data_IF_281231389893
#
_entry.id   IF_281231389893
#
_cell.length_a   1.000
_cell.length_b   1.000
_cell.length_c   1.000
_cell.angle_alpha   90.00
_cell.angle_beta   90.00
_cell.angle_gamma   90.00
#
_symmetry.space_group_name_H-M   'P 1'
#
loop_
_entity.id
_entity.type
_entity.pdbx_description
1 polymer ?
#
# COMPACT_ATOMS: atom_id res chain seq x y z
N UNK A 1 18.60 -26.70 -14.30
CA UNK A 1 18.43 -27.33 -12.71
C UNK A 1 17.40 -27.87 -12.11
N UNK A 2 16.00 -27.46 -12.46
CA UNK A 2 14.43 -27.88 -12.12
C UNK A 2 14.30 -28.79 -12.42
N UNK A 3 14.36 -28.86 -14.30
CA UNK A 3 14.05 -29.62 -15.18
C UNK A 3 14.85 -31.01 -15.27
N UNK A 4 16.54 -30.51 -15.22
CA UNK A 4 17.48 -31.31 -15.35
C UNK A 4 18.35 -32.67 -14.62
N UNK A 5 17.94 -32.14 -13.06
CA UNK A 5 18.39 -32.61 -12.19
C UNK A 5 16.98 -33.19 -11.14
N UNK A 6 15.89 -32.41 -11.11
CA UNK A 6 14.85 -32.95 -10.77
C UNK A 6 13.33 -33.48 -11.06
N UNK A 7 13.50 -33.32 -12.72
CA UNK A 7 12.68 -34.31 -13.57
C UNK A 7 11.19 -33.35 -13.80
N UNK A 8 11.36 -32.12 -13.27
CA UNK A 8 9.75 -31.42 -13.28
C UNK A 8 9.61 -30.93 -14.69
N UNK A 9 8.55 -31.22 -15.07
CA UNK A 9 7.93 -30.99 -16.30
C UNK A 9 6.63 -29.95 -16.71
N UNK A 10 6.22 -29.89 -15.61
CA UNK A 10 4.98 -28.64 -15.41
C UNK A 10 5.33 -27.65 -14.28
N UNK A 11 4.74 -26.41 -14.86
CA UNK A 11 5.68 -24.95 -14.35
C UNK A 11 4.33 -23.92 -14.21
N UNK A 12 4.20 -23.76 -13.13
CA UNK A 12 3.01 -22.39 -12.89
C UNK A 12 3.72 -21.53 -12.53
N UNK A 13 3.62 -20.17 -13.28
CA UNK A 13 4.09 -19.12 -12.50
C UNK A 13 2.69 -18.14 -12.69
N UNK A 14 2.97 -17.62 -11.34
CA UNK A 14 1.85 -16.34 -10.38
C UNK A 14 3.00 -15.22 -10.11
N UNK A 15 2.45 -14.12 -10.70
CA UNK A 15 2.62 -13.09 -10.66
C UNK A 15 1.44 -12.08 -10.65
N UNK A 16 1.02 -10.81 -9.32
CA UNK A 16 0.11 -10.17 -9.11
C UNK A 16 -0.04 -8.42 -10.16
N UNK A 17 1.58 -8.49 -10.83
CA UNK A 17 1.75 -7.39 -11.48
C UNK A 17 2.57 -8.26 -12.42
N UNK A 18 2.31 -7.83 -13.43
CA UNK A 18 3.20 -8.45 -14.85
C UNK A 18 2.67 -7.23 -16.07
N UNK A 19 3.61 -6.83 -16.54
CA UNK A 19 3.37 -6.17 -18.31
C UNK A 19 3.45 -6.99 -18.98
N UNK A 20 2.46 -7.34 -20.33
CA UNK A 20 2.80 -8.30 -21.45
C UNK A 20 3.98 -8.97 -21.79
N UNK A 21 5.07 -7.55 -21.74
CA UNK A 21 6.63 -7.87 -22.07
C UNK A 21 7.17 -8.87 -21.04
N UNK A 22 6.90 -8.58 -19.33
CA UNK A 22 7.54 -9.20 -18.18
C UNK A 22 6.93 -10.63 -18.14
N UNK A 23 5.38 -11.19 -18.58
CA UNK A 23 4.35 -11.92 -18.91
C UNK A 23 4.86 -13.37 -20.02
N UNK A 24 5.65 -12.87 -21.03
CA UNK A 24 6.33 -13.40 -21.96
C UNK A 24 7.79 -13.39 -21.81
N UNK A 25 8.32 -12.54 -21.20
CA UNK A 25 9.66 -13.04 -20.74
C UNK A 25 9.67 -14.08 -19.48
N UNK A 26 8.83 -14.55 -18.53
CA UNK A 26 8.81 -15.25 -17.70
C UNK A 26 8.03 -16.40 -18.52
N UNK A 27 7.20 -16.63 -19.30
CA UNK A 27 6.77 -18.02 -20.12
C UNK A 27 7.80 -18.48 -20.63
N UNK A 28 8.78 -17.57 -21.54
CA UNK A 28 9.82 -18.06 -22.20
C UNK A 28 10.65 -18.65 -21.20
N UNK A 29 11.62 -18.04 -20.22
CA UNK A 29 11.94 -18.85 -19.32
C UNK A 29 11.83 -20.09 -18.54
N UNK A 30 10.48 -20.08 -18.34
CA UNK A 30 9.90 -21.62 -18.32
C UNK A 30 9.22 -22.10 -19.20
N UNK A 31 9.49 -22.17 -19.92
CA UNK A 31 8.76 -22.85 -21.73
C UNK A 31 7.67 -23.17 -21.70
N UNK A 32 6.62 -22.28 -21.54
CA UNK A 32 5.27 -22.34 -21.86
C UNK A 32 5.31 -21.62 -22.77
N UNK A 33 4.87 -22.40 -23.79
CA UNK A 33 4.29 -22.04 -25.36
C UNK A 33 2.86 -21.26 -25.24
N UNK A 34 3.16 -19.93 -25.86
CA UNK A 34 2.49 -18.52 -25.94
C UNK A 34 0.94 -19.18 -26.26
N UNK A 35 0.74 -19.94 -26.73
CA UNK A 35 -0.66 -20.04 -27.68
C UNK A 35 -1.79 -21.07 -26.50
N UNK A 36 -1.05 -21.66 -25.21
CA UNK A 36 -1.98 -22.50 -24.22
C UNK A 36 -1.50 -22.17 -22.91
N UNK A 37 -0.93 -20.60 -22.31
CA UNK A 37 -0.28 -20.75 -21.34
C UNK A 37 -0.52 -19.36 -20.40
N UNK A 38 -0.37 -18.22 -21.55
CA UNK A 38 -0.61 -16.80 -20.65
C UNK A 38 -2.03 -16.17 -20.87
N UNK A 39 -2.16 -16.37 -19.60
CA UNK A 39 -3.71 -15.41 -19.38
C UNK A 39 -3.25 -14.10 -18.60
N UNK A 40 -2.93 -13.18 -19.44
CA UNK A 40 -2.82 -11.97 -18.91
C UNK A 40 -4.09 -11.35 -18.30
N UNK A 41 -4.78 -11.31 -17.11
CA UNK A 41 -5.65 -10.16 -17.11
C UNK A 41 -5.35 -9.39 -15.98
N UNK A 42 -4.73 -8.00 -17.36
CA UNK A 42 -5.39 -7.31 -16.58
C UNK A 42 -6.18 -6.25 -16.33
N UNK A 43 -6.99 -7.10 -15.35
CA UNK A 43 -7.94 -5.80 -14.59
C UNK A 43 -7.31 -4.49 -13.89
N UNK A 44 -7.83 -3.66 -14.74
CA UNK A 44 -7.80 -2.09 -14.67
C UNK A 44 -7.53 -1.96 -12.86
N UNK A 45 -7.11 -0.61 -12.67
CA UNK A 45 -7.50 -0.21 -11.31
C UNK A 45 -8.53 -0.41 -10.90
N UNK A 46 -8.80 -1.28 -9.47
CA UNK A 46 -10.53 -0.85 -8.93
C UNK A 46 -11.03 -0.16 -8.67
N UNK A 47 -12.49 -0.20 -9.62
CA UNK A 47 -13.52 0.96 -9.44
C UNK A 47 -13.57 1.53 -7.52
N UNK A 48 -13.28 0.82 -7.20
CA UNK A 48 -13.50 1.31 -5.66
C UNK A 48 -12.15 2.02 -4.90
N UNK A 49 -11.00 2.04 -5.65
CA UNK A 49 -10.00 2.76 -5.28
C UNK A 49 -10.28 4.32 -6.01
N UNK A 50 -10.08 5.30 -5.02
CA UNK A 50 -10.05 6.85 -5.46
C UNK A 50 -8.35 7.34 -5.54
N UNK A 51 -7.96 8.01 -6.28
CA UNK A 51 -6.71 7.91 -6.72
C UNK A 51 -6.53 9.35 -6.48
N UNK A 52 -5.48 10.12 -5.70
CA UNK A 52 -5.34 11.28 -5.80
C UNK A 52 -3.77 11.90 -5.77
N UNK A 53 -3.53 13.16 -6.23
CA UNK A 53 -2.25 13.88 -7.17
C UNK A 53 -1.49 14.89 -5.97
N UNK A 54 -0.61 15.18 -5.82
CA UNK A 54 -0.56 16.34 -5.37
C UNK A 54 0.87 17.04 -5.28
N UNK A 55 1.43 18.53 -5.65
CA UNK A 55 2.68 18.56 -5.82
C UNK A 55 3.35 19.61 -5.00
N UNK A 56 2.94 19.11 -3.56
CA UNK A 56 3.45 20.13 -2.24
C UNK A 56 5.18 20.43 -2.32
N UNK A 57 5.31 21.64 -1.89
CA UNK A 57 6.61 21.82 -1.81
C UNK A 57 7.21 21.44 -0.15
N UNK A 58 6.28 21.33 0.56
CA UNK A 58 6.48 20.78 2.25
C UNK A 58 5.48 19.76 2.62
N UNK A 59 5.83 18.64 1.90
CA UNK A 59 5.55 17.26 2.18
C UNK A 59 5.02 16.66 3.43
N UNK A 60 6.01 17.35 4.58
CA UNK A 60 5.75 16.94 5.92
C UNK A 60 4.13 17.86 6.36
N UNK A 61 4.08 19.19 5.94
CA UNK A 61 2.97 19.72 6.80
C UNK A 61 1.75 18.90 5.92
N UNK A 62 2.01 18.75 4.52
CA UNK A 62 0.94 18.47 3.45
C UNK A 62 0.50 17.39 3.56
N UNK A 63 1.29 16.44 4.52
CA UNK A 63 0.64 14.60 4.76
C UNK A 63 -0.10 15.07 6.04
N UNK A 64 0.48 16.04 6.96
CA UNK A 64 -0.42 16.04 8.45
C UNK A 64 -1.82 16.59 7.79
N UNK A 65 -1.96 17.71 7.53
CA UNK A 65 -2.85 18.22 6.91
C UNK A 65 -4.02 17.26 6.06
N UNK A 66 -3.55 15.92 5.01
CA UNK A 66 -3.81 15.22 4.31
C UNK A 66 -4.80 14.09 5.43
N UNK A 67 -3.88 13.87 6.23
CA UNK A 67 -3.95 12.92 7.22
C UNK A 67 -5.25 13.41 7.96
N UNK A 68 -5.36 15.00 8.45
CA UNK A 68 -6.40 15.98 9.34
C UNK A 68 -7.51 15.80 8.07
N UNK A 69 -7.48 16.15 7.35
CA UNK A 69 -8.86 16.17 6.22
C UNK A 69 -9.87 15.11 6.07
N UNK A 70 -10.57 15.45 5.38
CA UNK A 70 -11.93 14.83 5.38
C UNK A 70 -11.54 13.53 4.53
N UNK A 71 -10.50 13.34 3.85
CA UNK A 71 -10.27 12.35 3.03
C UNK A 71 -9.66 11.04 3.43
N UNK A 72 -8.16 11.15 4.26
CA UNK A 72 -7.80 10.23 5.37
C UNK A 72 -8.57 10.38 7.39
N UNK A 73 -8.47 11.54 7.55
CA UNK A 73 -8.95 11.96 8.60
C UNK A 73 -9.78 10.65 9.70
N UNK A 74 -10.80 10.14 8.57
CA UNK A 74 -11.69 8.88 9.09
C UNK A 74 -11.37 7.67 8.88
N UNK A 75 -10.33 7.47 8.59
CA UNK A 75 -9.73 5.63 7.72
C UNK A 75 -8.79 5.14 9.03
N UNK A 76 -9.29 4.18 9.37
CA UNK A 76 -8.84 3.31 10.13
C UNK A 76 -7.21 2.46 9.78
N UNK A 77 -7.00 2.20 8.59
CA UNK A 77 -6.00 1.66 8.63
C UNK A 77 -5.54 1.96 7.22
N UNK A 78 -4.04 2.64 7.30
CA UNK A 78 -3.17 3.70 6.11
C UNK A 78 -2.24 2.83 6.44
N UNK A 79 -1.43 2.69 4.82
CA UNK A 79 0.05 2.77 4.87
C UNK A 79 0.51 3.89 4.00
N UNK A 80 1.89 4.47 4.66
CA UNK A 80 2.37 5.87 4.19
C UNK A 80 3.89 4.41 3.51
N UNK A 81 4.33 4.87 2.39
CA UNK A 81 5.16 4.59 1.53
C UNK A 81 6.17 5.37 1.29
N UNK A 82 7.72 5.37 1.84
CA UNK A 82 8.54 6.10 1.84
C UNK A 82 9.81 4.94 1.19
N UNK A 83 10.54 6.33 0.72
CA UNK A 83 11.63 5.08 -0.64
C UNK A 83 13.04 4.62 0.39
N UNK A 84 12.93 5.15 1.73
CA UNK A 84 14.20 5.41 2.40
C UNK A 84 13.87 5.13 3.87
N UNK A 85 14.92 4.08 4.60
CA UNK A 85 14.03 3.41 6.14
C UNK A 85 14.70 4.85 7.11
N UNK A 86 15.66 5.33 6.68
CA UNK A 86 15.46 6.70 7.92
C UNK A 86 14.19 7.23 7.71
N UNK A 87 13.58 7.85 6.38
CA UNK A 87 12.56 8.64 6.13
C UNK A 87 11.64 7.92 6.88
N UNK A 88 11.03 6.53 6.97
CA UNK A 88 10.11 6.07 7.60
C UNK A 88 9.76 6.06 8.96
N UNK A 89 11.27 6.04 10.05
CA UNK A 89 11.00 6.09 11.44
C UNK A 89 10.85 7.95 11.88
N UNK A 90 11.45 8.91 10.91
CA UNK A 90 11.38 10.29 10.77
C UNK A 90 9.88 10.83 10.43
N UNK A 91 9.02 10.06 9.63
CA UNK A 91 7.64 10.51 9.44
C UNK A 91 6.81 10.04 10.34
N UNK A 92 7.49 8.69 10.67
CA UNK A 92 6.23 7.70 11.75
C UNK A 92 6.56 8.81 13.45
N UNK A 93 7.32 9.14 13.92
CA UNK A 93 7.93 10.31 14.58
C UNK A 93 7.35 11.49 14.26
N UNK A 94 7.15 11.97 13.39
CA UNK A 94 6.25 13.51 12.91
C UNK A 94 4.77 13.01 13.15
N UNK A 95 4.20 11.90 12.93
CA UNK A 95 3.07 11.50 12.26
C UNK A 95 2.58 11.58 14.52
N UNK A 96 3.49 10.95 15.15
CA UNK A 96 3.35 10.66 16.80
C UNK A 96 3.42 11.98 17.46
N UNK A 97 3.99 12.83 16.76
CA UNK A 97 3.68 14.52 17.87
C UNK A 97 3.15 15.30 17.23
N UNK A 98 2.90 15.28 16.38
CA UNK A 98 1.78 16.29 15.32
C UNK A 98 0.13 15.56 15.94
N UNK A 99 0.30 14.09 16.46
CA UNK A 99 -1.24 14.30 16.79
C UNK A 99 -1.87 13.83 17.88
N UNK A 100 -0.44 14.01 19.12
CA UNK A 100 -0.46 13.50 20.52
C UNK A 100 -1.65 14.50 21.10
N UNK A 101 -2.33 13.93 21.80
CA UNK A 101 -3.81 14.55 22.48
C UNK A 101 -5.00 14.80 21.51
N UNK A 102 -4.69 14.30 20.13
CA UNK A 102 -5.76 14.68 19.30
C UNK A 102 -6.74 13.34 19.35
N UNK A 103 -8.07 13.63 19.36
CA UNK A 103 -9.02 11.90 19.42
C UNK A 103 -9.49 11.98 18.20
N UNK A 104 -9.33 10.57 17.46
CA UNK A 104 -9.96 10.85 16.52
C UNK A 104 -11.71 11.15 15.88
N UNK A 105 -12.17 10.85 15.07
CA UNK A 105 -12.86 11.79 14.79
C UNK A 105 -14.49 10.47 15.26
N UNK A 106 -15.64 10.65 15.81
CA UNK A 106 -16.22 9.75 16.17
C UNK A 106 -16.69 8.69 14.59
N UNK A 107 -16.61 7.36 15.46
CA UNK A 107 -16.71 6.23 14.17
C UNK A 107 -18.13 6.44 13.63
N UNK A 108 -18.51 6.58 12.65
CA UNK A 108 -19.95 5.96 11.98
C UNK A 108 -19.95 4.53 12.02
N UNK A 109 -20.91 3.69 12.86
CA UNK A 109 -20.70 2.53 12.23
C UNK A 109 -21.69 2.21 11.29
N UNK A 110 -20.42 2.28 10.19
CA UNK A 110 -20.78 1.31 8.62
C UNK A 110 -21.55 0.45 8.93
N UNK A 111 -22.61 0.10 8.04
CA UNK A 111 -23.41 -0.79 8.14
C UNK A 111 -23.03 -2.81 8.52
N UNK A 112 -21.97 -2.46 7.65
CA UNK A 112 -21.00 -4.03 8.33
C UNK A 112 -20.90 -4.44 9.56
N UNK A 113 -20.55 -3.23 10.35
CA UNK A 113 -19.56 -3.10 11.41
C UNK A 113 -20.88 -4.37 12.76
N UNK A 114 -21.85 -4.65 12.28
CA UNK A 114 -22.66 -5.21 13.37
C UNK A 114 -22.54 -6.83 13.63
N UNK A 115 -21.16 -7.16 13.63
CA UNK A 115 -21.43 -8.45 14.07
C UNK A 115 -19.87 -9.34 14.58
N UNK A 116 -18.66 -8.17 14.28
CA UNK A 116 -17.90 -8.25 15.02
C UNK A 116 -17.46 -8.12 17.04
N UNK A 117 -17.57 -9.48 17.68
CA UNK A 117 -17.47 -9.70 18.72
C UNK A 117 -16.11 -8.28 19.30
N UNK A 118 -16.43 -7.54 20.12
CA UNK A 118 -15.24 -6.96 20.47
C UNK A 118 -14.44 -7.35 21.49
N UNK A 119 -13.34 -7.80 20.94
CA UNK A 119 -12.14 -8.39 21.85
C UNK A 119 -11.99 -7.72 22.96
N UNK A 120 -11.57 -8.45 24.00
CA UNK A 120 -11.05 -8.21 24.87
C UNK A 120 -9.56 -7.59 24.92
N UNK A 121 -9.18 -5.81 25.23
CA UNK A 121 -7.64 -5.72 25.62
C UNK A 121 -7.89 -4.42 24.19
N UNK A 122 -8.11 -3.73 24.55
CA UNK A 122 -8.48 -2.29 23.26
C UNK A 122 -7.51 -1.02 24.14
N UNK A 123 -5.77 -0.91 22.95
CA UNK A 123 -5.70 0.27 23.43
C UNK A 123 -6.73 1.26 22.96
N UNK A 124 -6.79 2.69 23.75
CA UNK A 124 -7.84 3.49 23.49
C UNK A 124 -8.08 3.49 21.86
N UNK A 125 -9.20 3.53 21.92
CA UNK A 125 -9.47 3.81 20.13
C UNK A 125 -9.53 5.15 19.92
N UNK A 126 -8.74 5.76 19.85
CA UNK A 126 -9.03 6.95 20.11
C UNK A 126 -7.27 7.73 19.92
N UNK A 127 -6.56 6.96 19.89
CA UNK A 127 -4.97 7.73 19.93
C UNK A 127 -4.34 7.74 18.11
N UNK A 128 -3.86 8.35 17.65
CA UNK A 128 -2.87 8.15 16.37
C UNK A 128 -1.49 7.59 16.58
N UNK A 129 -1.93 6.11 16.39
CA UNK A 129 -0.73 5.23 16.78
C UNK A 129 0.07 5.07 15.39
N UNK A 130 1.08 5.56 15.55
CA UNK A 130 2.26 5.16 14.23
C UNK A 130 3.26 4.51 14.39
N UNK A 131 3.38 3.84 13.67
CA UNK A 131 5.11 3.27 13.79
C UNK A 131 5.49 2.67 12.46
N UNK A 132 6.93 2.85 12.37
CA UNK A 132 7.31 2.50 10.94
C UNK A 132 8.09 1.14 11.00
N UNK A 133 8.58 0.60 9.34
CA UNK A 133 8.54 -0.54 8.95
C UNK A 133 9.46 -0.62 8.11
N UNK A 134 10.78 -1.27 8.21
CA UNK A 134 11.82 -1.42 7.26
C UNK A 134 12.65 -2.61 7.37
N UNK A 135 13.17 -2.86 6.43
CA UNK A 135 14.06 -4.18 6.59
C UNK A 135 15.58 -4.05 8.19
N UNK A 136 15.71 -3.15 8.32
CA UNK A 136 16.42 -2.57 9.19
C UNK A 136 16.47 -2.37 10.67
N UNK A 137 14.59 -2.95 10.86
CA UNK A 137 14.28 -3.14 12.24
C UNK A 137 14.73 -4.84 12.25
N UNK A 138 14.83 -5.21 13.90
CA UNK A 138 14.74 -6.38 14.00
C UNK A 138 13.34 -6.89 13.60
N UNK A 139 13.78 -8.62 13.61
CA UNK A 139 12.29 -9.52 13.17
C UNK A 139 11.60 -9.51 14.42
N UNK A 140 11.78 -9.17 15.43
CA UNK A 140 10.59 -9.08 16.65
C UNK A 140 10.15 -7.57 16.84
N UNK A 141 10.93 -6.79 16.26
CA UNK A 141 10.13 -5.23 15.88
C UNK A 141 8.94 -5.09 14.20
N UNK A 142 9.24 -5.97 13.33
CA UNK A 142 8.72 -6.28 12.30
C UNK A 142 7.35 -7.13 12.59
N UNK A 143 7.35 -8.11 13.34
CA UNK A 143 6.38 -8.93 13.52
C UNK A 143 5.69 -8.04 14.52
N UNK A 144 5.67 -7.35 15.35
CA UNK A 144 5.02 -6.49 16.51
C UNK A 144 4.25 -5.31 15.80
N UNK A 145 5.04 -4.84 14.92
CA UNK A 145 4.18 -4.24 13.94
C UNK A 145 2.82 -4.44 12.94
N UNK A 146 3.63 -5.38 12.42
CA UNK A 146 3.07 -6.24 11.57
C UNK A 146 1.45 -6.48 12.13
N UNK A 147 1.50 -7.10 13.19
CA UNK A 147 0.48 -7.36 13.82
C UNK A 147 -0.46 -6.70 14.72
N UNK A 148 0.61 -5.50 15.04
CA UNK A 148 -0.58 -4.38 15.33
C UNK A 148 -1.52 -3.72 14.23
N UNK A 149 -0.96 -3.57 13.24
CA UNK A 149 -1.71 -3.24 12.30
C UNK A 149 -2.79 -4.17 11.92
N UNK A 150 -2.19 -5.15 11.20
CA UNK A 150 -3.27 -6.37 11.16
C UNK A 150 -4.55 -6.58 12.23
N UNK A 151 -4.15 -6.36 13.66
CA UNK A 151 -4.98 -6.72 14.38
C UNK A 151 -5.82 -5.29 14.43
N UNK A 152 -5.66 -4.04 13.90
CA UNK A 152 -6.21 -2.69 14.09
C UNK A 152 -5.57 -2.03 15.23
N UNK A 153 -4.65 -2.20 15.67
CA UNK A 153 -4.21 -1.84 17.10
C UNK A 153 -3.34 -0.55 16.56
N UNK A 154 -2.78 -0.24 15.05
CA UNK A 154 -1.93 0.01 14.62
C UNK A 154 -2.60 0.76 13.61
N UNK A 155 -3.30 2.24 13.63
CA UNK A 155 -3.72 3.18 12.30
C UNK A 155 -2.83 3.12 10.74
N UNK A 156 -1.32 3.66 11.52
CA UNK A 156 -0.23 4.32 10.43
C UNK A 156 0.63 3.63 10.13
N UNK A 157 0.81 2.26 9.32
CA UNK A 157 2.17 2.46 9.19
C UNK A 157 2.94 2.77 8.42
N UNK A 158 4.15 3.58 8.39
CA UNK A 158 5.26 4.32 7.67
C UNK A 158 5.95 3.43 7.69
N UNK A 159 6.23 2.83 5.90
CA UNK A 159 6.72 1.65 5.45
C UNK A 159 7.92 1.82 4.18
N UNK A 160 8.88 1.15 4.38
CA UNK A 160 9.08 0.89 2.48
C UNK A 160 8.51 -0.15 2.34
N UNK A 161 9.13 -0.41 1.01
CA UNK A 161 8.25 -1.79 0.12
C UNK A 161 8.21 -2.94 0.70
N UNK A 162 9.71 -3.25 1.63
CA UNK A 162 9.54 -4.32 2.49
C UNK A 162 8.37 -5.18 3.66
N UNK A 163 7.59 -3.58 3.56
CA UNK A 163 6.17 -4.59 3.99
C UNK A 163 5.23 -5.20 3.28
N UNK A 164 5.32 -4.53 2.30
CA UNK A 164 4.26 -4.96 1.02
C UNK A 164 4.23 -7.23 0.78
N UNK A 165 5.46 -7.56 1.35
CA UNK A 165 5.97 -8.62 0.98
C UNK A 165 4.72 -9.49 1.99
N UNK A 166 3.81 -10.35 1.39
CA UNK A 166 3.28 -10.86 2.39
C UNK A 166 2.24 -10.46 3.53
N UNK A 167 1.80 -9.08 3.24
CA UNK A 167 0.49 -8.28 3.74
C UNK A 167 -0.96 -8.72 3.14
N UNK A 168 -1.51 -9.00 4.16
CA UNK A 168 -2.86 -9.55 3.91
C UNK A 168 -3.95 -9.19 4.60
N UNK A 169 -4.25 -7.96 4.80
CA UNK A 169 -5.40 -7.39 4.96
C UNK A 169 -6.55 -6.82 4.30
N UNK A 170 -7.80 -7.72 4.09
CA UNK A 170 -8.27 -6.92 3.57
C UNK A 170 -8.93 -5.63 3.34
N UNK A 171 -9.11 -5.09 4.61
CA UNK A 171 -9.42 -3.61 5.05
C UNK A 171 -8.57 -2.38 5.23
N UNK A 172 -7.33 -2.47 4.12
CA UNK A 172 -6.60 -1.29 4.33
C UNK A 172 -7.48 -0.13 3.59
N UNK A 173 -7.47 0.97 4.14
CA UNK A 173 -8.52 2.13 3.88
C UNK A 173 -7.58 2.74 3.04
N UNK A 174 -6.03 3.35 3.59
CA UNK A 174 -5.74 4.30 2.78
C UNK A 174 -4.22 4.43 2.67
N UNK A 175 -3.42 4.35 1.49
CA UNK A 175 -2.23 4.35 0.67
C UNK A 175 -1.93 5.60 0.44
N UNK A 176 -0.53 5.76 1.09
CA UNK A 176 -0.31 7.19 0.55
C UNK A 176 1.21 6.84 0.22
N UNK A 177 1.92 7.18 -0.76
CA UNK A 177 2.96 7.64 -1.46
C UNK A 177 3.73 8.82 -0.87
N UNK A 178 4.66 9.06 -0.02
CA UNK A 178 5.52 10.04 0.69
C UNK A 178 6.42 10.51 -0.67
N UNK A 179 7.17 9.45 -1.60
CA UNK A 179 7.82 9.31 -2.49
C UNK A 179 7.20 9.00 -3.95
N UNK A 180 7.54 9.12 -5.10
CA UNK A 180 6.92 8.43 -5.91
C UNK A 180 7.97 6.54 -6.42
N UNK A 181 7.05 5.57 -6.27
CA UNK A 181 7.39 4.44 -6.60
C UNK A 181 8.85 4.06 -7.86
N UNK A 182 9.54 3.41 -8.11
CA UNK A 182 10.39 3.36 -8.85
C UNK A 182 9.82 3.14 -10.34
N UNK A 183 8.75 2.57 -10.44
CA UNK A 183 8.15 2.63 -11.35
C UNK A 183 6.84 2.06 -11.24
N UNK A 184 5.67 2.39 -12.21
CA UNK A 184 4.42 2.15 -11.93
C UNK A 184 3.74 1.00 -12.10
N UNK A 185 4.43 -0.20 -11.92
CA UNK A 185 4.42 -1.56 -12.21
C UNK A 185 4.20 -1.96 -10.50
N UNK A 186 5.33 -1.20 -9.60
CA UNK A 186 5.48 -1.07 -8.16
C UNK A 186 3.93 -0.35 -7.51
N UNK A 187 3.89 1.24 -8.33
CA UNK A 187 3.06 1.63 -7.58
C UNK A 187 1.40 0.84 -8.22
N UNK A 188 1.10 0.54 -9.16
CA UNK A 188 -0.58 -0.78 -9.15
C UNK A 188 -0.04 -1.49 -7.93
N UNK A 189 1.10 -2.69 -7.73
CA UNK A 189 1.14 -3.10 -6.94
C UNK A 189 1.14 -2.88 -5.39
N UNK A 190 1.47 -1.74 -5.08
CA UNK A 190 1.49 -0.83 -3.55
C UNK A 190 -0.40 -0.51 -3.58
N UNK A 191 -1.09 0.27 -4.42
CA UNK A 191 -2.21 0.86 -4.14
C UNK A 191 -3.32 -0.24 -4.36
N UNK A 192 -2.77 -1.55 -4.83
CA UNK A 192 -3.69 -3.02 -4.99
C UNK A 192 -3.73 -3.67 -3.83
N UNK A 193 -3.27 -3.29 -2.42
CA UNK A 193 -3.38 -3.55 -0.83
C UNK A 193 -4.73 -3.12 -0.37
N UNK A 194 -4.95 -1.48 -0.94
CA UNK A 194 -6.39 -0.78 -0.40
C UNK A 194 -7.15 -1.83 -0.86
N UNK A 195 -8.29 -1.55 0.23
CA UNK A 195 -10.18 -2.43 -0.46
C UNK A 195 -10.06 -3.42 -0.97
N UNK A 196 -9.54 -4.23 -0.53
CA UNK A 196 -9.29 -5.97 -0.97
C UNK A 196 -11.03 -6.17 -0.36
N UNK A 197 -11.55 -5.43 0.26
CA UNK A 197 -12.84 -6.54 1.03
C UNK A 197 -13.81 -5.73 -0.29
N UNK A 198 -13.46 -4.80 -1.15
CA UNK A 198 -14.62 -3.93 -2.30
C UNK A 198 -15.08 -2.56 -1.90
N UNK A 199 -14.65 -2.88 -0.29
CA UNK A 199 -14.81 -1.56 0.15
C UNK A 199 -14.37 0.00 -0.53
N UNK A 200 -14.44 1.51 -0.13
CA UNK A 200 -14.19 2.75 -0.57
C UNK A 200 -12.48 2.50 -0.15
N UNK A 201 -11.62 2.84 -0.63
CA UNK A 201 -10.13 2.83 -0.21
C UNK A 201 -9.63 4.40 -1.10
N UNK A 202 -8.87 5.29 -0.52
CA UNK A 202 -8.30 6.20 -1.45
C UNK A 202 -6.75 5.79 -1.45
N UNK A 203 -6.08 6.71 -2.21
CA UNK A 203 -4.73 6.58 -2.69
C UNK A 203 -4.11 7.83 -2.94
N UNK A 204 -3.04 8.09 -2.57
CA UNK A 204 -2.60 9.68 -2.39
C UNK A 204 -0.87 9.30 -2.73
N UNK A 205 -0.67 10.17 -3.88
CA UNK A 205 0.82 10.81 -4.24
C UNK A 205 1.36 11.94 -4.49
N UNK A 206 2.26 12.14 -3.48
CA UNK A 206 3.12 13.00 -3.74
C UNK A 206 4.07 13.31 -4.75
N UNK A 207 3.95 14.05 -5.50
CA UNK A 207 5.09 14.10 -6.76
C UNK A 207 5.83 14.96 -6.30
N UNK A 208 7.04 14.55 -6.40
CA UNK A 208 8.32 15.87 -6.88
C UNK A 208 8.34 17.20 -7.66
N UNK A 209 8.48 18.04 -6.76
CA UNK A 209 7.81 19.32 -7.87
C UNK A 209 8.90 19.52 -9.46
N UNK A 210 10.37 19.16 -9.00
CA UNK A 210 11.36 19.13 -9.68
C UNK A 210 11.30 17.84 -10.75
N UNK A 211 10.59 16.91 -10.39
CA UNK A 211 10.32 15.99 -11.37
C UNK A 211 9.82 16.34 -12.65
N UNK A 212 10.69 17.04 -13.46
CA UNK A 212 9.74 16.62 -14.50
C UNK A 212 9.56 15.79 -15.65
N UNK A 213 7.99 15.92 -14.80
CA UNK A 213 7.04 14.81 -15.93
C UNK A 213 7.36 14.40 -17.51
N UNK A 214 8.05 13.21 -17.88
CA UNK A 214 8.23 13.28 -19.40
C UNK A 214 6.58 13.49 -19.60
N UNK A 215 6.41 14.55 -20.63
CA UNK A 215 4.78 14.82 -20.70
C UNK A 215 4.23 13.68 -21.28
N UNK A 216 3.56 13.41 -20.91
CA UNK A 216 2.47 12.04 -21.59
C UNK A 216 1.61 11.14 -20.34
N UNK A 217 2.31 11.33 -19.12
CA UNK A 217 1.67 9.88 -18.28
C UNK A 217 -0.20 10.20 -18.31
N UNK A 218 -0.60 11.71 -17.76
CA UNK A 218 -2.15 12.14 -18.05
C UNK A 218 -2.87 12.54 -18.98
N UNK A 219 -2.56 13.00 -19.87
CA UNK A 219 -3.01 13.25 -20.56
C UNK A 219 -4.19 11.71 -21.51
N UNK A 220 -5.60 11.32 -20.94
CA UNK A 220 -6.65 10.74 -21.45
C UNK A 220 -7.44 11.49 -22.25
N UNK A 221 -6.58 11.31 -23.52
CA UNK A 221 -6.86 12.24 -25.49
C UNK A 221 -6.99 10.54 -25.55
N UNK A 222 -8.13 9.53 -26.17
CA UNK A 222 -8.68 8.49 -26.77
C UNK A 222 -8.53 9.49 -27.94
N UNK A 223 -7.52 8.71 -29.12
CA UNK A 223 -7.56 8.91 -30.48
C UNK A 223 -9.07 8.48 -31.28
#
# INVERSE_FOLDING_TARGET
>A
VLRERLGVRCFLGLTATATSATARDVAEHLGIPEREGITVRSDGIPGNLRLSVSMDRDRDQALISLLRGERFGSLDSIIVYCTRREETSRIAALIRTQFQGIPLPERDPGPESAGKKKGKGKIPAFLWLADAYHAGLSAWERRRVQRNFMSGRLRVVVATVAFGMGLDKSDVRGIIHYNMPRNFESYVQEIGRAGRDGNPARCHLFLDPEVALPAGIFRGENP
#
